data_IF_625379832743
#
_entry.id   IF_625379832743
#
_cell.length_a   1.000
_cell.length_b   1.000
_cell.length_c   1.000
_cell.angle_alpha   90.00
_cell.angle_beta   90.00
_cell.angle_gamma   90.00
#
_symmetry.space_group_name_H-M   'P 1'
#
loop_
_entity.id
_entity.type
_entity.pdbx_description
1 polymer ?
#
# COMPACT_ATOMS: atom_id res chain seq x y z
N UNK A 1 10.32 -0.44 -2.65
CA UNK A 1 9.24 0.19 -3.61
C UNK A 1 8.43 -0.92 -4.77
N UNK A 2 9.48 -1.67 -6.02
CA UNK A 2 8.45 -2.79 -6.46
C UNK A 2 7.74 -3.30 -6.02
N UNK A 3 7.40 -3.70 -4.60
CA UNK A 3 6.52 -5.04 -3.74
C UNK A 3 5.24 -3.97 -3.79
N UNK A 4 5.20 -2.60 -3.31
CA UNK A 4 4.47 -2.09 -3.21
C UNK A 4 3.63 -1.16 -4.38
N UNK A 5 4.09 -1.44 -5.30
CA UNK A 5 3.58 -0.79 -6.75
C UNK A 5 2.08 -0.32 -6.74
N UNK A 6 1.34 -1.59 -6.38
CA UNK A 6 -0.23 -2.01 -6.84
C UNK A 6 -0.86 -1.30 -5.75
N UNK A 7 -0.05 -0.54 -4.61
CA UNK A 7 -0.89 -0.12 -3.35
C UNK A 7 -0.79 1.35 -3.26
N UNK A 8 -2.02 1.87 -2.66
CA UNK A 8 -1.94 3.39 -2.73
C UNK A 8 -1.64 3.95 -1.84
N UNK A 9 0.20 3.79 -2.35
CA UNK A 9 0.90 4.42 -1.29
C UNK A 9 1.71 5.36 -2.04
N UNK A 10 2.05 6.85 -1.87
CA UNK A 10 3.13 7.56 -2.07
C UNK A 10 4.57 6.60 -2.19
N UNK A 11 5.49 6.11 -3.38
CA UNK A 11 6.37 5.52 -3.15
C UNK A 11 7.11 6.32 -4.45
N UNK A 12 8.63 5.96 -4.28
CA UNK A 12 9.77 7.04 -5.12
C UNK A 12 10.01 5.10 -6.03
N UNK A 13 10.11 6.06 -6.94
CA UNK A 13 10.25 5.15 -8.27
C UNK A 13 11.94 5.00 -8.24
N UNK A 14 12.12 4.26 -9.09
CA UNK A 14 13.84 3.66 -9.07
C UNK A 14 14.21 2.84 -9.92
N UNK A 15 15.07 3.02 -10.63
CA UNK A 15 15.94 1.84 -12.17
C UNK A 15 17.23 2.07 -12.04
N UNK A 16 17.74 0.83 -11.90
CA UNK A 16 18.80 0.26 -12.11
C UNK A 16 19.57 0.77 -13.33
N UNK A 17 20.67 1.65 -13.66
CA UNK A 17 21.76 1.51 -14.60
C UNK A 17 23.29 1.26 -14.50
N UNK A 18 23.59 1.19 -15.94
CA UNK A 18 24.77 1.48 -16.08
C UNK A 18 25.53 2.30 -16.04
N UNK A 19 26.22 2.45 -15.63
CA UNK A 19 27.12 4.46 -16.42
C UNK A 19 28.53 4.27 -16.67
N UNK A 20 28.71 4.77 -17.99
CA UNK A 20 29.63 4.64 -18.39
C UNK A 20 30.41 6.29 -18.27
N UNK A 21 31.64 6.19 -17.80
CA UNK A 21 32.24 7.58 -17.83
C UNK A 21 33.49 7.46 -18.64
N UNK A 22 33.73 8.34 -19.99
CA UNK A 22 34.46 8.29 -21.25
C UNK A 22 34.50 7.06 -21.78
N UNK A 23 33.62 6.68 -22.00
CA UNK A 23 33.51 5.06 -22.67
C UNK A 23 33.93 3.75 -21.70
N UNK A 24 34.14 4.04 -20.50
CA UNK A 24 35.31 3.07 -19.10
C UNK A 24 33.55 2.40 -18.64
N UNK A 25 33.50 1.24 -18.28
CA UNK A 25 32.55 1.29 -17.68
C UNK A 25 32.71 1.72 -15.60
N UNK A 26 31.64 2.32 -15.73
CA UNK A 26 32.07 3.32 -14.14
C UNK A 26 31.33 2.05 -13.05
N UNK A 27 30.35 1.73 -13.15
CA UNK A 27 29.50 0.94 -11.97
C UNK A 27 27.73 0.51 -12.52
N UNK A 28 27.49 -0.23 -11.55
CA UNK A 28 25.42 0.06 -11.45
C UNK A 28 25.51 0.91 -10.58
N UNK A 29 24.43 1.49 -10.80
CA UNK A 29 23.92 2.81 -9.97
C UNK A 29 22.38 2.83 -10.13
N UNK A 30 21.39 3.29 -9.18
CA UNK A 30 20.13 3.58 -9.00
C UNK A 30 20.37 5.17 -9.77
N UNK A 31 19.13 5.23 -10.44
CA UNK A 31 18.08 6.31 -10.63
C UNK A 31 17.23 6.20 -9.63
N UNK A 32 16.97 6.92 -9.12
CA UNK A 32 16.04 7.51 -8.31
C UNK A 32 14.63 8.65 -8.05
N UNK A 33 13.61 9.06 -7.98
CA UNK A 33 13.07 10.18 -8.06
C UNK A 33 13.73 10.81 -6.56
N UNK A 34 14.07 12.01 -6.86
CA UNK A 34 14.06 13.42 -5.81
C UNK A 34 12.26 12.84 -4.84
N UNK A 35 12.03 12.65 -3.52
CA UNK A 35 11.11 12.86 -2.99
C UNK A 35 11.24 14.30 -2.14
N UNK A 36 10.21 15.26 -3.19
CA UNK A 36 10.49 16.33 -2.89
C UNK A 36 9.30 17.31 -3.07
N UNK A 37 8.71 18.50 -2.80
CA UNK A 37 7.28 18.87 -3.75
C UNK A 37 6.95 18.34 -5.14
N UNK A 38 8.21 18.37 -6.56
CA UNK A 38 7.58 18.64 -7.96
C UNK A 38 7.77 17.12 -7.86
N UNK A 39 8.05 15.93 -7.07
CA UNK A 39 7.72 14.40 -6.89
C UNK A 39 6.22 14.55 -6.48
N UNK A 40 5.85 15.12 -5.66
CA UNK A 40 4.15 14.95 -5.64
C UNK A 40 3.24 15.52 -6.46
N UNK A 41 4.07 16.86 -7.19
CA UNK A 41 2.75 17.82 -7.95
C UNK A 41 3.04 16.75 -9.24
N UNK A 42 4.35 15.74 -9.38
CA UNK A 42 4.39 14.72 -10.61
C UNK A 42 3.20 13.41 -10.69
N UNK A 43 2.76 13.32 -9.22
CA UNK A 43 1.86 11.73 -8.87
C UNK A 43 0.92 11.88 -8.60
N UNK A 44 0.39 13.58 -8.15
CA UNK A 44 -1.00 14.38 -7.56
C UNK A 44 -1.17 15.09 -8.72
N UNK A 45 -2.90 15.59 -8.61
CA UNK A 45 -2.90 16.58 -9.23
C UNK A 45 -3.17 17.89 -8.34
N UNK A 46 -1.98 18.09 -7.62
CA UNK A 46 -1.23 19.40 -6.98
C UNK A 46 -0.82 20.47 -7.51
N UNK A 47 -0.80 21.66 -7.29
CA UNK A 47 0.28 22.78 -7.10
C UNK A 47 1.05 22.15 -6.21
N UNK A 48 3.14 21.97 -6.57
CA UNK A 48 3.74 21.98 -5.50
C UNK A 48 4.36 23.21 -4.71
N UNK A 49 3.79 24.47 -5.24
CA UNK A 49 3.90 24.96 -4.38
C UNK A 49 2.77 25.71 -3.24
N UNK A 50 1.68 24.71 -3.59
CA UNK A 50 0.67 24.91 -2.63
C UNK A 50 0.55 23.59 -1.57
N UNK A 51 1.41 23.13 -1.25
CA UNK A 51 1.36 21.55 -0.50
C UNK A 51 2.19 22.35 0.78
N UNK A 52 1.77 21.51 2.02
CA UNK A 52 2.86 21.52 2.95
C UNK A 52 2.86 19.84 2.53
N UNK A 53 5.04 19.73 2.74
CA UNK A 53 5.62 18.81 2.89
C UNK A 53 6.79 18.85 4.39
N UNK A 54 6.36 17.78 5.37
CA UNK A 54 7.03 18.05 6.21
C UNK A 54 7.64 16.83 6.09
N UNK A 55 9.42 16.52 6.72
CA UNK A 55 10.49 15.39 6.60
C UNK A 55 10.74 15.40 8.18
N UNK A 56 10.65 14.68 8.71
CA UNK A 56 10.61 14.50 10.68
C UNK A 56 10.12 15.26 11.09
N UNK A 57 10.41 16.31 11.17
CA UNK A 57 9.80 17.56 11.78
C UNK A 57 9.54 18.73 11.40
N UNK A 58 10.47 19.30 10.57
CA UNK A 58 10.87 20.32 9.64
C UNK A 58 9.79 19.97 7.84
N UNK A 59 9.12 20.97 8.13
CA UNK A 59 8.79 21.57 6.91
C UNK A 59 9.65 21.71 5.53
N UNK A 60 9.85 21.18 4.64
CA UNK A 60 10.51 21.55 3.12
C UNK A 60 9.86 22.09 2.26
N UNK A 61 8.40 22.15 2.59
CA UNK A 61 7.72 22.75 1.88
C UNK A 61 6.23 23.47 2.30
N UNK A 62 5.91 24.45 2.84
CA UNK A 62 4.41 24.90 2.98
C UNK A 62 5.01 25.68 4.67
N UNK A 63 4.28 24.71 5.39
CA UNK A 63 4.42 24.74 6.64
C UNK A 63 4.27 23.67 7.96
N UNK A 64 4.02 23.66 9.09
CA UNK A 64 3.91 22.60 10.23
C UNK A 64 2.84 22.57 10.94
N UNK A 65 1.84 23.78 10.85
CA UNK A 65 0.88 24.43 11.38
C UNK A 65 -0.19 23.23 11.46
N UNK A 66 -0.25 22.81 10.52
CA UNK A 66 -1.70 21.85 9.97
C UNK A 66 -2.10 20.62 10.70
N UNK A 67 -0.52 20.34 10.43
CA UNK A 67 0.18 19.19 11.57
C UNK A 67 -0.05 18.94 13.09
N UNK A 68 0.66 20.35 13.69
CA UNK A 68 0.67 20.76 14.79
C UNK A 68 -0.46 20.42 15.32
N UNK A 69 -1.29 21.47 14.48
CA UNK A 69 -2.99 21.18 15.43
C UNK A 69 -3.42 20.17 15.10
N UNK A 70 -3.59 18.82 13.84
CA UNK A 70 -3.76 17.58 14.56
C UNK A 70 -2.87 16.54 15.23
N UNK A 71 -2.02 16.65 16.37
CA UNK A 71 -0.86 16.41 17.03
C UNK A 71 -1.59 16.63 18.40
N UNK A 72 -2.16 17.99 18.48
CA UNK A 72 -2.81 18.57 19.52
C UNK A 72 -4.16 17.87 19.47
N UNK A 73 -5.09 18.47 18.68
CA UNK A 73 -6.47 17.36 18.48
C UNK A 73 -6.42 16.24 19.13
N UNK A 74 -5.44 15.12 18.54
CA UNK A 74 -5.28 13.86 18.69
C UNK A 74 -4.82 13.80 20.11
N UNK A 75 -3.46 14.54 20.71
CA UNK A 75 -3.33 14.64 22.10
C UNK A 75 -4.51 14.83 23.25
N UNK A 76 -5.90 15.71 22.76
CA UNK A 76 -6.65 16.00 23.65
C UNK A 76 -8.09 14.88 23.84
N UNK A 77 -8.25 14.41 22.92
CA UNK A 77 -8.90 13.66 22.22
C UNK A 77 -9.08 12.28 23.06
N UNK A 78 -10.22 11.94 23.27
CA UNK A 78 -10.50 10.52 23.52
C UNK A 78 -10.80 9.12 22.50
N UNK A 79 -9.74 8.89 22.14
CA UNK A 79 -9.74 8.05 20.87
C UNK A 79 -10.28 6.81 21.02
N UNK A 80 -10.99 6.70 22.40
CA UNK A 80 -12.19 5.73 22.56
C UNK A 80 -13.05 5.54 21.71
N UNK A 81 -13.54 6.76 21.69
CA UNK A 81 -14.90 7.63 20.67
C UNK A 81 -14.90 7.06 19.45
N UNK A 82 -15.70 6.35 19.09
CA UNK A 82 -15.79 6.23 17.88
C UNK A 82 -15.94 7.78 16.64
N UNK A 83 -16.71 8.25 17.07
CA UNK A 83 -16.88 9.50 16.40
C UNK A 83 -15.54 10.62 15.99
N UNK A 84 -14.56 10.24 16.86
CA UNK A 84 -12.97 10.82 16.57
C UNK A 84 -12.60 10.09 15.15
N UNK A 85 -12.67 8.58 15.26
CA UNK A 85 -12.53 8.32 14.32
C UNK A 85 -12.85 8.98 12.68
N UNK A 86 -14.28 9.17 12.18
CA UNK A 86 -14.86 9.48 11.33
C UNK A 86 -13.87 11.23 11.52
N UNK A 87 -13.95 11.78 12.22
CA UNK A 87 -13.78 13.33 12.21
C UNK A 87 -12.06 13.36 11.67
N UNK A 88 -11.23 12.47 12.66
CA UNK A 88 -9.67 12.15 12.25
C UNK A 88 -10.09 11.71 9.91
N UNK A 89 -10.82 10.65 9.76
CA UNK A 89 -10.53 10.69 8.66
C UNK A 89 -10.58 11.94 7.26
N UNK A 90 -11.24 13.06 7.82
CA UNK A 90 -11.18 14.06 7.33
C UNK A 90 -9.57 14.84 6.83
N UNK A 91 -8.93 14.31 7.98
CA UNK A 91 -7.35 14.76 8.14
C UNK A 91 -6.54 14.11 7.57
N UNK A 92 -6.74 12.67 7.50
CA UNK A 92 -6.06 11.29 7.37
C UNK A 92 -6.20 11.00 6.31
N UNK A 93 -5.88 10.73 5.08
CA UNK A 93 -5.81 9.65 4.57
C UNK A 93 -5.76 8.20 5.25
N UNK A 94 -6.65 7.38 5.87
CA UNK A 94 -6.66 6.80 6.50
C UNK A 94 -5.90 5.18 6.54
N UNK A 95 -6.05 4.96 4.85
CA UNK A 95 -5.47 3.90 4.07
C UNK A 95 -4.11 4.22 3.37
N UNK A 96 -3.66 5.15 3.26
CA UNK A 96 -2.55 5.37 3.14
C UNK A 96 -1.47 5.01 4.60
N UNK A 97 -2.01 6.00 5.25
CA UNK A 97 -1.68 5.80 6.84
C UNK A 97 -1.47 4.26 7.40
N UNK A 98 -2.53 3.72 7.00
CA UNK A 98 -2.68 1.86 7.14
C UNK A 98 -1.39 1.39 6.94
N UNK A 99 -1.47 1.44 5.14
CA UNK A 99 -0.39 0.91 4.36
C UNK A 99 1.04 1.00 4.47
N UNK A 100 0.97 2.46 4.94
CA UNK A 100 2.36 3.09 5.08
C UNK A 100 3.21 2.48 6.30
N UNK A 101 2.36 2.36 7.32
CA UNK A 101 2.51 1.17 8.63
C UNK A 101 2.94 -0.14 8.53
N UNK A 102 2.04 -0.33 8.14
CA UNK A 102 2.11 -2.10 7.51
C UNK A 102 2.92 -1.84 6.54
N UNK A 103 3.85 -1.01 5.71
CA UNK A 103 4.69 -1.55 4.65
C UNK A 103 5.63 -1.12 6.23
N UNK A 104 5.80 -0.70 6.07
CA UNK A 104 7.48 -0.43 7.90
C UNK A 104 7.39 -1.41 8.42
N UNK A 105 6.61 -2.27 9.59
CA UNK A 105 6.12 -3.10 10.19
C UNK A 105 7.06 -3.96 9.50
N UNK A 106 6.27 -4.26 8.34
CA UNK A 106 5.67 -6.02 7.88
C UNK A 106 7.39 -5.86 7.10
N UNK A 107 8.55 -5.02 6.36
CA UNK A 107 9.77 -4.92 6.27
C UNK A 107 10.90 -4.66 6.87
N UNK A 108 10.79 -4.36 8.49
CA UNK A 108 11.39 -4.38 9.26
C UNK A 108 12.30 -3.56 9.50
N UNK A 109 12.15 -2.08 8.91
CA UNK A 109 12.29 -0.59 8.78
C UNK A 109 13.27 -0.36 9.63
N UNK A 110 14.69 -0.75 9.94
CA UNK A 110 15.40 -0.58 11.33
C UNK A 110 16.02 1.04 11.50
N UNK A 111 15.50 2.13 10.40
CA UNK A 111 16.44 3.03 10.16
C UNK A 111 14.51 3.69 10.40
N UNK A 112 13.50 3.13 10.94
CA UNK A 112 12.10 4.11 10.83
C UNK A 112 11.55 3.66 12.83
N UNK A 113 10.99 4.31 13.24
CA UNK A 113 10.03 5.51 12.72
C UNK A 113 10.42 6.89 13.05
N UNK A 114 11.65 7.07 13.05
CA UNK A 114 11.96 8.56 13.91
C UNK A 114 13.09 9.26 12.69
N UNK A 115 13.36 8.44 11.75
CA UNK A 115 14.34 8.65 10.50
C UNK A 115 13.31 8.25 9.00
N UNK A 116 14.11 8.95 8.02
CA UNK A 116 13.28 8.48 6.87
C UNK A 116 11.39 8.39 6.51
N UNK A 117 10.98 9.61 7.43
CA UNK A 117 9.64 9.75 7.51
C UNK A 117 9.36 11.20 6.71
N UNK A 118 8.51 10.95 5.77
CA UNK A 118 7.89 12.09 4.91
C UNK A 118 6.47 11.75 5.19
N UNK A 119 5.46 13.05 5.29
CA UNK A 119 4.05 13.32 5.15
C UNK A 119 4.00 14.59 4.56
N UNK A 120 2.72 14.83 4.00
CA UNK A 120 2.03 15.78 2.85
C UNK A 120 0.64 15.80 2.96
N UNK A 121 0.33 16.94 2.31
CA UNK A 121 -1.14 17.38 2.22
C UNK A 121 -0.99 18.41 1.15
N UNK A 122 -2.08 18.53 0.37
CA UNK A 122 -2.43 19.76 -0.13
C UNK A 122 -2.91 20.96 0.54
N UNK A 123 -2.72 22.06 0.49
CA UNK A 123 -2.80 23.35 1.48
C UNK A 123 -4.76 23.83 0.80
N UNK A 124 -5.18 22.83 0.93
CA UNK A 124 -6.73 22.82 0.82
C UNK A 124 -8.20 22.28 1.87
N UNK A 125 -8.80 23.23 2.04
CA UNK A 125 -9.99 22.75 3.02
C UNK A 125 -10.03 21.10 3.44
N UNK A 126 -10.28 20.50 2.29
CA UNK A 126 -10.16 18.96 2.59
C UNK A 126 -9.40 18.31 1.92
N UNK A 127 -7.94 18.82 2.25
CA UNK A 127 -6.54 18.46 1.80
C UNK A 127 -6.05 17.76 2.98
N UNK A 128 -5.59 15.97 2.89
CA UNK A 128 -5.53 14.96 3.63
C UNK A 128 -4.00 15.09 3.51
N UNK A 129 -3.52 14.60 4.93
CA UNK A 129 -2.27 13.68 5.23
C UNK A 129 -2.28 12.88 4.67
N UNK A 130 -0.53 12.07 3.70
CA UNK A 130 -0.73 10.89 3.62
C UNK A 130 0.93 10.90 3.13
N UNK A 131 1.40 9.78 4.02
CA UNK A 131 2.82 9.32 4.37
C UNK A 131 3.61 8.84 2.85
N UNK A 132 4.41 9.63 2.64
CA UNK A 132 5.52 8.55 1.42
C UNK A 132 6.47 7.19 1.93
N UNK A 133 6.19 6.24 1.27
CA UNK A 133 7.22 5.18 1.43
C UNK A 133 8.44 5.56 0.66
N UNK A 134 9.92 5.76 1.28
CA UNK A 134 11.10 6.03 0.51
C UNK A 134 12.15 5.71 1.36
N UNK A 135 13.52 5.22 0.79
CA UNK A 135 14.50 5.14 1.47
C UNK A 135 14.55 3.54 2.84
N UNK A 136 13.96 2.70 2.07
CA UNK A 136 13.54 1.44 2.75
C UNK A 136 14.73 0.21 2.79
N UNK A 137 15.79 0.84 2.61
CA UNK A 137 17.40 0.06 2.45
C UNK A 137 17.89 -0.46 3.79
N UNK A 138 17.33 -0.12 4.83
CA UNK A 138 17.21 -1.00 6.34
C UNK A 138 16.24 -1.63 6.49
N UNK A 139 15.17 -2.31 5.51
CA UNK A 139 14.45 -3.28 5.78
C UNK A 139 14.95 -4.39 5.33
N UNK A 140 14.23 -5.63 5.02
CA UNK A 140 14.27 -6.70 4.84
C UNK A 140 15.25 -7.77 5.72
N UNK A 141 15.37 -7.29 6.45
CA UNK A 141 16.38 -8.64 7.71
C UNK A 141 17.61 -7.88 7.79
N UNK A 142 18.29 -7.06 7.40
CA UNK A 142 19.46 -6.12 7.20
C UNK A 142 20.45 -6.68 8.53
N UNK A 143 21.17 -7.63 8.61
CA UNK A 143 21.92 -7.83 9.81
C UNK A 143 22.87 -6.81 10.89
N UNK A 144 23.56 -5.71 9.92
CA UNK A 144 24.36 -5.45 10.57
C UNK A 144 23.91 -4.41 11.52
N UNK A 145 22.38 -3.97 11.00
CA UNK A 145 21.54 -3.17 11.64
C UNK A 145 20.43 -4.06 13.08
N UNK A 146 20.24 -5.17 13.12
CA UNK A 146 19.98 -6.04 14.24
C UNK A 146 19.02 -6.26 13.34
N UNK A 147 18.58 -6.29 12.30
CA UNK A 147 17.16 -6.43 11.38
C UNK A 147 17.14 -8.06 11.11
N UNK A 148 15.42 -8.47 11.19
CA UNK A 148 15.76 -10.02 10.74
C UNK A 148 14.28 -10.20 10.54
N UNK A 149 13.78 -11.64 9.77
CA UNK A 149 12.92 -12.30 9.91
C UNK A 149 11.90 -11.88 11.10
N UNK A 150 12.40 -12.75 12.09
CA UNK A 150 11.63 -12.90 13.60
C UNK A 150 12.14 -11.63 14.50
N UNK A 151 12.38 -10.43 13.88
CA UNK A 151 12.17 -9.35 15.10
C UNK A 151 10.80 -8.32 14.96
N UNK A 152 10.62 -8.45 16.17
CA UNK A 152 8.98 -7.56 16.95
C UNK A 152 9.02 -6.51 16.39
N UNK A 153 8.64 -5.30 15.12
CA UNK A 153 8.72 -4.58 14.41
C UNK A 153 7.13 -3.97 14.88
N UNK A 154 6.31 -4.52 15.08
CA UNK A 154 4.81 -4.06 15.65
C UNK A 154 5.17 -3.63 17.50
N UNK A 155 6.13 -4.14 18.01
CA UNK A 155 5.75 -3.93 19.18
C UNK A 155 6.82 -3.17 19.30
N UNK A 156 8.13 -2.84 18.65
CA UNK A 156 9.26 -1.66 18.45
C UNK A 156 8.05 -0.47 18.27
N UNK A 157 6.72 -0.33 17.10
CA UNK A 157 7.00 0.94 16.68
C UNK A 157 5.64 1.49 17.45
N UNK A 158 5.40 0.42 18.07
CA UNK A 158 3.81 0.94 19.51
C UNK A 158 4.61 1.29 21.01
N UNK A 159 5.99 1.10 20.64
CA UNK A 159 6.87 1.34 22.12
C UNK A 159 6.85 3.05 22.66
N UNK A 160 5.96 3.64 23.54
CA UNK A 160 6.23 4.99 23.48
C UNK A 160 7.19 6.25 24.06
N UNK A 161 8.21 5.39 24.28
CA UNK A 161 9.51 5.48 25.26
C UNK A 161 10.63 4.91 24.70
N UNK A 162 10.88 4.72 23.11
CA UNK A 162 11.93 3.89 22.69
C UNK A 162 12.81 5.07 22.36
N UNK A 163 13.94 4.13 21.92
CA UNK A 163 15.69 4.93 22.24
C UNK A 163 14.95 6.10 21.34
N UNK A 164 15.55 7.78 21.68
CA UNK A 164 15.95 8.99 20.39
C UNK A 164 16.88 8.58 19.36
N UNK A 165 17.26 7.88 18.77
CA UNK A 165 16.98 6.76 17.12
C UNK A 165 17.14 5.28 17.54
N UNK A 166 16.38 4.64 16.48
CA UNK A 166 15.48 4.79 15.23
C UNK A 166 14.18 5.55 16.12
N UNK A 167 14.05 5.30 17.13
CA UNK A 167 12.23 5.61 17.31
C UNK A 167 11.72 6.24 19.06
N UNK A 168 12.06 7.79 18.82
CA UNK A 168 11.95 8.55 19.64
C UNK A 168 10.36 8.91 19.75
N UNK A 169 9.79 9.63 21.38
CA UNK A 169 8.53 9.37 21.49
C UNK A 169 7.54 9.80 20.65
N UNK A 170 7.63 10.80 19.56
CA UNK A 170 6.80 11.62 18.61
C UNK A 170 6.99 11.27 17.40
N UNK A 171 7.22 10.41 16.96
CA UNK A 171 7.48 9.78 15.62
C UNK A 171 6.47 8.43 15.52
N UNK A 172 5.91 8.06 16.59
CA UNK A 172 4.63 7.20 16.66
C UNK A 172 3.91 7.75 17.14
N UNK A 173 3.62 8.40 17.60
CA UNK A 173 2.45 9.56 18.45
C UNK A 173 0.73 8.69 17.90
N UNK A 174 1.18 9.53 16.81
CA UNK A 174 -0.01 9.26 15.70
C UNK A 174 -0.78 7.73 16.04
N UNK A 175 0.15 7.28 15.35
CA UNK A 175 0.13 5.99 15.00
C UNK A 175 -0.12 5.20 16.35
N UNK A 176 0.07 5.38 17.54
CA UNK A 176 -0.39 3.97 18.60
C UNK A 176 -1.02 5.24 19.51
N UNK A 177 -1.53 6.57 18.82
CA UNK A 177 -3.20 7.03 19.30
C UNK A 177 -4.13 6.69 18.71
N UNK A 178 -3.55 6.40 17.13
CA UNK A 178 -5.16 5.79 16.26
C UNK A 178 -5.09 4.65 16.37
N UNK A 179 -4.42 3.52 16.88
CA UNK A 179 -4.36 2.15 17.20
C UNK A 179 -5.32 2.17 18.83
N UNK A 180 -5.63 2.82 19.64
CA UNK A 180 -6.16 2.89 20.91
C UNK A 180 -8.16 3.19 19.99
N UNK A 181 -8.20 3.36 19.08
CA UNK A 181 -9.25 3.32 18.48
C UNK A 181 -9.80 1.93 17.66
N UNK A 182 -11.03 1.61 18.34
CA UNK A 182 -11.29 0.15 17.68
C UNK A 182 -11.22 -0.03 16.29
N UNK A 183 -11.79 1.18 15.30
CA UNK A 183 -12.45 0.79 14.23
C UNK A 183 -10.97 1.34 13.21
N UNK A 184 -10.14 1.89 13.68
CA UNK A 184 -8.89 1.94 13.24
C UNK A 184 -8.28 1.01 13.61
N UNK A 185 -8.14 0.12 14.55
CA UNK A 185 -7.47 -1.02 15.11
C UNK A 185 -8.06 -1.74 13.78
N UNK A 186 -9.60 -2.66 13.81
CA UNK A 186 -10.08 -3.61 12.96
C UNK A 186 -9.51 -3.58 11.69
N UNK A 187 -9.31 -1.84 11.34
CA UNK A 187 -8.88 -1.94 9.76
C UNK A 187 -7.63 -2.12 9.72
N UNK A 188 -7.07 -1.70 10.22
CA UNK A 188 -5.08 -1.75 10.32
C UNK A 188 -4.83 -3.86 10.49
N UNK A 189 -5.71 -4.20 11.08
CA UNK A 189 -5.21 -5.37 11.24
C UNK A 189 -5.94 -6.06 9.86
N UNK A 190 -6.85 -5.63 9.25
CA UNK A 190 -7.80 -6.03 8.14
C UNK A 190 -6.71 -5.84 7.10
N UNK A 191 -5.98 -4.76 6.70
CA UNK A 191 -5.14 -4.59 5.77
C UNK A 191 -4.09 -5.13 5.89
N UNK A 192 -3.33 -5.73 6.58
CA UNK A 192 -2.35 -6.41 7.18
C UNK A 192 -2.72 -7.40 6.86
N UNK A 193 -3.91 -8.45 7.00
CA UNK A 193 -4.04 -9.74 6.17
C UNK A 193 -3.99 -9.73 4.83
N UNK A 194 -4.64 -8.35 4.54
CA UNK A 194 -4.95 -7.91 2.76
C UNK A 194 -3.40 -8.30 1.91
N UNK A 195 -2.23 -7.73 2.85
CA UNK A 195 -0.99 -7.96 2.37
C UNK A 195 -0.72 -8.77 2.36
N UNK A 196 -0.71 -9.70 3.73
CA UNK A 196 -0.22 -10.94 3.85
C UNK A 196 -0.83 -12.03 3.29
N UNK A 197 -1.97 -12.09 2.53
CA UNK A 197 -2.53 -12.43 1.34
C UNK A 197 -2.55 -12.57 0.15
N UNK A 198 -1.62 -11.50 -0.52
CA UNK A 198 -1.19 -11.05 -1.31
C UNK A 198 0.15 -10.58 -1.41
N UNK A 199 0.93 -9.72 -1.11
CA UNK A 199 2.26 -8.93 -1.65
C UNK A 199 3.05 -9.41 -0.73
N UNK A 200 2.95 -9.63 0.17
CA UNK A 200 3.48 -10.39 1.98
C UNK A 200 3.60 -11.64 1.52
N UNK A 201 2.54 -12.35 0.36
CA UNK A 201 3.09 -14.01 0.47
C UNK A 201 4.49 -14.31 -0.03
N UNK A 202 4.80 -15.52 1.21
CA UNK A 202 6.33 -15.52 0.74
C UNK A 202 6.73 -16.52 -1.11
N UNK A 203 5.79 -17.01 -1.76
CA UNK A 203 6.19 -16.87 -3.59
C UNK A 203 5.88 -15.55 -3.70
N UNK A 204 5.35 -15.16 -3.69
CA UNK A 204 4.89 -13.51 -4.44
C UNK A 204 6.32 -12.75 -4.34
N UNK A 205 6.89 -12.56 -3.15
CA UNK A 205 7.94 -12.27 -2.21
C UNK A 205 9.19 -12.73 -3.41
N UNK A 206 9.37 -14.00 -2.98
CA UNK A 206 10.24 -14.80 -3.98
C UNK A 206 10.64 -14.52 -5.02
N UNK A 207 9.54 -14.63 -5.99
CA UNK A 207 9.59 -14.39 -7.39
C UNK A 207 9.50 -12.70 -7.90
N UNK A 208 9.54 -11.82 -6.91
CA UNK A 208 9.63 -10.65 -7.32
C UNK A 208 10.83 -10.26 -6.79
N UNK A 209 11.56 -11.00 -5.94
CA UNK A 209 13.12 -10.70 -5.39
C UNK A 209 13.66 -11.60 -6.37
N UNK A 210 13.41 -12.80 -6.94
CA UNK A 210 13.96 -13.44 -8.47
C UNK A 210 14.30 -12.64 -9.58
N UNK A 211 13.35 -11.62 -10.28
CA UNK A 211 12.67 -11.31 -10.68
C UNK A 211 13.76 -9.61 -10.99
N UNK A 212 13.86 -9.18 -9.79
CA UNK A 212 15.04 -8.26 -9.55
C UNK A 212 16.51 -8.54 -9.63
N UNK A 213 17.05 -9.65 -8.81
CA UNK A 213 18.41 -10.13 -9.01
C UNK A 213 18.50 -10.41 -10.01
N UNK A 214 17.42 -11.53 -11.14
CA UNK A 214 17.84 -11.59 -12.89
C UNK A 214 18.12 -10.36 -13.27
N UNK A 215 17.19 -9.38 -13.60
CA UNK A 215 17.83 -8.21 -13.53
C UNK A 215 19.28 -7.08 -14.38
N UNK A 216 20.12 -7.68 -12.82
CA UNK A 216 21.40 -6.88 -12.47
C UNK A 216 22.68 -7.88 -12.33
N UNK A 217 22.16 -9.27 -12.46
CA UNK A 217 23.19 -10.29 -11.75
C UNK A 217 24.41 -10.25 -12.75
N UNK A 218 24.41 -10.12 -13.83
CA UNK A 218 25.28 -10.50 -14.77
C UNK A 218 26.28 -9.09 -15.07
N UNK A 219 25.83 -7.85 -13.84
CA UNK A 219 26.71 -6.80 -14.49
C UNK A 219 27.74 -6.82 -13.37
N UNK A 220 27.00 -7.38 -11.47
CA UNK A 220 27.27 -7.84 -10.61
C UNK A 220 28.93 -7.45 -10.46
N UNK A 221 29.42 -8.80 -10.91
CA UNK A 221 31.07 -9.02 -11.32
C UNK A 221 31.69 -7.97 -11.68
N UNK A 222 31.31 -7.14 -12.54
CA UNK A 222 31.63 -6.01 -13.42
C UNK A 222 32.09 -4.95 -12.19
N UNK A 223 30.98 -4.60 -11.45
CA UNK A 223 30.71 -4.15 -10.40
C UNK A 223 31.51 -3.79 -9.59
N UNK A 224 31.62 -5.32 -9.11
CA UNK A 224 32.94 -5.18 -8.07
C UNK A 224 34.34 -5.55 -8.57
N UNK A 225 34.40 -5.68 -9.66
CA UNK A 225 36.20 -5.71 -10.15
C UNK A 225 36.14 -4.22 -10.38
N UNK A 226 35.36 -2.95 -10.30
CA UNK A 226 35.49 -1.57 -10.38
C UNK A 226 36.13 -1.04 -8.96
N UNK A 227 34.51 -1.53 -8.44
CA UNK A 227 34.85 -1.24 -6.89
C UNK A 227 34.67 -2.32 -6.00
N UNK A 228 36.01 -2.91 -5.25
CA UNK A 228 36.11 -4.25 -4.89
C UNK A 228 35.17 -4.15 -3.58
N UNK A 229 35.19 -3.01 -2.57
CA UNK A 229 34.87 -2.74 -1.72
C UNK A 229 33.20 -2.47 -1.74
N UNK A 230 32.39 -2.86 -2.99
CA UNK A 230 31.29 -2.33 -2.69
C UNK A 230 30.40 -3.85 -3.38
N UNK A 231 29.18 -4.04 -3.29
CA UNK A 231 28.12 -5.23 -3.76
C UNK A 231 29.16 -6.39 -2.87
N UNK A 232 29.71 -6.42 -2.15
CA UNK A 232 30.64 -7.79 -1.55
C UNK A 232 29.70 -8.59 -0.92
N UNK A 233 29.95 -10.09 -1.05
CA UNK A 233 28.70 -11.17 -0.63
C UNK A 233 27.30 -10.97 -0.95
N UNK A 234 27.46 -10.28 -2.33
CA UNK A 234 26.06 -10.01 -3.34
C UNK A 234 25.15 -11.39 -3.37
N UNK A 235 25.66 -12.70 -3.52
CA UNK A 235 24.93 -13.62 -2.89
C UNK A 235 24.06 -14.09 -1.46
N UNK A 236 24.99 -13.92 -0.78
CA UNK A 236 24.55 -13.88 0.54
C UNK A 236 23.29 -13.03 0.88
N UNK A 237 23.58 -11.29 0.48
CA UNK A 237 22.33 -10.39 0.88
C UNK A 237 21.09 -10.87 0.14
N UNK A 238 21.13 -11.43 -1.04
CA UNK A 238 20.04 -11.74 -1.77
C UNK A 238 19.60 -13.05 -0.60
N UNK A 239 20.14 -14.12 -0.65
CA UNK A 239 20.03 -15.53 0.36
C UNK A 239 19.06 -14.47 1.35
N UNK A 240 19.76 -13.56 2.21
CA UNK A 240 19.24 -13.01 3.40
C UNK A 240 18.22 -12.40 3.49
N UNK A 241 17.74 -11.70 1.97
CA UNK A 241 16.28 -11.19 1.52
C UNK A 241 15.68 -12.48 1.51
N UNK A 242 15.93 -13.41 0.55
CA UNK A 242 15.02 -14.52 0.49
C UNK A 242 14.67 -15.38 1.55
N UNK A 243 15.30 -14.98 2.58
CA UNK A 243 14.88 -15.96 4.07
C UNK A 243 14.02 -15.12 4.47
N UNK A 244 14.05 -13.63 4.73
CA UNK A 244 13.22 -13.09 5.13
C UNK A 244 11.98 -12.56 4.68
N UNK A 245 11.78 -12.96 2.84
CA UNK A 245 10.26 -13.27 2.58
C UNK A 245 9.77 -14.64 2.73
N UNK A 246 10.66 -15.88 3.19
CA UNK A 246 10.03 -17.00 3.27
C UNK A 246 9.78 -17.29 4.57
N UNK A 247 10.18 -16.48 5.78
CA UNK A 247 9.84 -16.57 7.05
C UNK A 247 8.92 -15.87 7.76
N UNK A 248 9.23 -14.66 7.13
CA UNK A 248 8.18 -13.15 7.96
C UNK A 248 7.09 -13.08 7.86
N UNK A 249 6.43 -13.38 7.17
CA UNK A 249 4.79 -13.37 7.11
C UNK A 249 4.23 -14.25 8.33
N UNK A 250 4.98 -15.80 8.61
CA UNK A 250 4.44 -16.22 9.47
C UNK A 250 4.91 -15.84 11.26
N UNK A 251 6.48 -15.38 11.13
CA UNK A 251 6.42 -14.28 12.17
C UNK A 251 5.66 -12.90 12.54
N UNK A 252 4.71 -12.29 11.41
CA UNK A 252 4.28 -11.40 11.67
C UNK A 252 2.54 -11.69 12.06
N UNK A 253 1.93 -12.84 11.68
CA UNK A 253 1.24 -13.28 11.80
C UNK A 253 0.91 -13.56 13.65
N UNK A 254 1.80 -14.46 13.56
CA UNK A 254 2.44 -14.37 15.45
C UNK A 254 2.13 -13.07 16.20
N UNK A 255 2.52 -12.26 15.73
CA UNK A 255 2.88 -10.80 16.29
C UNK A 255 1.92 -9.68 16.78
N UNK A 256 0.86 -9.94 15.15
CA UNK A 256 -0.42 -9.54 15.15
C UNK A 256 -1.28 -10.23 16.12
N UNK A 257 -1.54 -11.50 16.59
CA UNK A 257 -2.13 -12.46 17.18
C UNK A 257 -2.13 -12.20 18.70
N UNK A 258 -0.37 -12.35 18.75
CA UNK A 258 -0.06 -11.86 20.53
C UNK A 258 0.02 -10.51 21.15
N UNK A 259 0.02 -9.45 19.86
CA UNK A 259 -0.31 -7.96 20.04
C UNK A 259 -1.77 -7.73 20.19
N UNK A 260 -2.71 -8.48 19.48
CA UNK A 260 -4.23 -7.51 19.45
C UNK A 260 -4.88 -8.90 20.36
N UNK A 261 -4.28 -9.53 21.05
CA UNK A 261 -5.05 -10.86 21.22
C UNK A 261 -6.12 -11.08 20.57
N UNK A 262 -5.89 -11.69 19.05
CA UNK A 262 -6.31 -12.35 18.38
C UNK A 262 -6.93 -13.81 18.30
N UNK A 263 -8.43 -13.90 17.83
CA UNK A 263 -8.35 -14.90 17.92
C UNK A 263 -7.79 -16.55 17.10
N UNK A 264 -8.59 -17.52 16.49
CA UNK A 264 -8.04 -17.89 15.25
C UNK A 264 -7.95 -17.50 13.85
N UNK A 265 -7.51 -17.93 12.75
CA UNK A 265 -7.35 -17.47 11.51
C UNK A 265 -8.26 -18.47 10.82
N UNK A 266 -9.85 -17.83 9.83
CA UNK A 266 -10.43 -18.24 9.56
C UNK A 266 -9.83 -18.28 7.73
N UNK A 267 -10.45 -19.23 7.40
CA UNK A 267 -10.21 -19.69 5.15
C UNK A 267 -11.91 -18.71 5.11
N UNK A 268 -11.74 -17.97 4.44
CA UNK A 268 -12.19 -17.11 3.70
C UNK A 268 -12.33 -17.09 1.91
N UNK A 269 -13.57 -17.99 1.19
CA UNK A 269 -13.13 -18.11 -0.04
C UNK A 269 -14.33 -17.23 -0.84
N UNK A 270 -14.00 -16.63 -1.40
CA UNK A 270 -14.81 -15.68 -2.90
C UNK A 270 -14.77 -16.05 -3.99
N UNK A 271 -16.31 -15.99 -4.30
CA UNK A 271 -16.78 -15.93 -6.00
C UNK A 271 -16.98 -15.35 -6.51
N UNK A 272 -16.74 -15.01 -7.72
CA UNK A 272 -17.30 -14.03 -8.53
C UNK A 272 -18.01 -14.64 -9.91
N UNK A 273 -19.16 -14.55 -9.85
CA UNK A 273 -19.95 -15.08 -11.48
C UNK A 273 -19.31 -14.07 -12.79
N UNK A 274 -19.16 -14.36 -13.77
CA UNK A 274 -18.82 -13.26 -14.68
C UNK A 274 -19.99 -12.35 -15.10
N UNK A 275 -19.31 -10.85 -15.20
CA UNK A 275 -19.89 -9.73 -15.09
C UNK A 275 -19.15 -8.84 -13.94
N UNK A 276 -18.08 -9.19 -13.17
CA UNK A 276 -18.23 -8.49 -11.85
C UNK A 276 -16.76 -8.79 -11.11
N UNK A 277 -16.27 -7.94 -10.25
CA UNK A 277 -15.48 -8.31 -9.37
C UNK A 277 -16.13 -8.40 -7.96
N UNK A 278 -15.54 -8.88 -6.99
CA UNK A 278 -15.47 -8.63 -5.07
C UNK A 278 -14.48 -7.21 -4.85
N UNK A 279 -14.92 -6.37 -4.72
CA UNK A 279 -13.28 -5.61 -3.30
C UNK A 279 -13.48 -6.00 -2.13
N UNK A 280 -12.22 -6.99 -1.54
CA UNK A 280 -12.56 -7.33 -0.17
C UNK A 280 -11.32 -6.33 0.55
N UNK A 281 -11.91 -5.84 1.68
CA UNK A 281 -11.45 -4.84 2.28
C UNK A 281 -10.69 -3.69 1.12
N UNK A 282 -9.46 -3.93 0.93
CA UNK A 282 -8.56 -3.03 0.01
C UNK A 282 -8.05 -3.93 -1.38
N UNK A 283 -8.47 -4.95 -1.22
CA UNK A 283 -7.96 -6.05 -2.34
C UNK A 283 -9.34 -6.23 -3.50
N UNK A 284 -8.89 -6.31 -4.94
CA UNK A 284 -9.48 -6.34 -5.73
C UNK A 284 -8.44 -7.83 -6.06
N UNK A 285 -9.33 -9.15 -6.34
CA UNK A 285 -8.80 -10.90 -6.68
C UNK A 285 -8.98 -10.90 -8.06
N UNK A 286 -7.50 -11.00 -8.82
CA UNK A 286 -7.36 -10.81 -10.07
C UNK A 286 -8.15 -11.98 -10.97
N UNK A 287 -8.44 -13.07 -9.88
CA UNK A 287 -9.02 -14.41 -10.41
C UNK A 287 -9.72 -14.95 -9.60
N UNK A 288 -10.82 -16.10 -9.66
CA UNK A 288 -12.13 -16.57 -8.72
C UNK A 288 -11.42 -17.59 -9.00
N UNK A 289 -12.03 -18.87 -7.72
CA UNK A 289 -12.09 -18.42 -6.37
C UNK A 289 -10.78 -17.95 -6.09
N UNK A 290 -10.94 -16.60 -5.19
CA UNK A 290 -9.59 -16.32 -4.20
C UNK A 290 -9.53 -16.47 -2.77
N UNK A 291 -8.75 -17.19 -2.09
CA UNK A 291 -8.76 -17.44 -1.13
C UNK A 291 -8.17 -16.69 -0.06
N UNK A 292 -8.66 -15.84 1.09
CA UNK A 292 -7.83 -15.27 1.92
C UNK A 292 -7.79 -16.03 3.42
N UNK A 293 -6.94 -15.18 4.36
CA UNK A 293 -6.96 -15.87 5.54
C UNK A 293 -7.04 -14.18 6.55
N UNK A 294 -8.26 -14.03 7.40
CA UNK A 294 -8.86 -13.50 8.82
C UNK A 294 -8.83 -13.80 9.68
N UNK A 295 -8.68 -12.54 10.51
CA UNK A 295 -8.97 -13.25 12.05
C UNK A 295 -10.61 -13.32 12.21
N UNK A 296 -11.39 -14.33 13.08
CA UNK A 296 -12.51 -14.49 14.01
C UNK A 296 -12.70 -13.08 14.84
N UNK A 297 -13.70 -13.16 14.72
CA UNK A 297 -14.59 -11.66 15.21
C UNK A 297 -13.75 -10.15 14.58
N UNK A 298 -12.88 -10.62 13.73
CA UNK A 298 -12.94 -8.90 12.89
C UNK A 298 -13.46 -8.84 11.37
N UNK A 299 -14.52 -8.15 11.24
CA UNK A 299 -15.31 -8.04 10.28
C UNK A 299 -14.66 -7.54 8.89
N UNK A 300 -15.52 -8.08 7.51
CA UNK A 300 -14.43 -8.08 6.23
C UNK A 300 -15.19 -7.42 5.81
N UNK A 301 -15.04 -6.32 5.19
CA UNK A 301 -15.71 -5.32 4.56
C UNK A 301 -15.97 -5.95 2.99
N UNK A 302 -16.54 -6.36 2.42
CA UNK A 302 -16.90 -6.74 1.06
C UNK A 302 -17.74 -5.59 0.30
N UNK A 303 -17.67 -5.30 -1.17
CA UNK A 303 -18.12 -4.51 -2.08
C UNK A 303 -18.13 -5.39 -3.44
N UNK A 304 -19.55 -5.68 -3.99
CA UNK A 304 -19.74 -5.93 -5.59
C UNK A 304 -19.53 -5.00 -6.62
N UNK A 305 -18.52 -4.97 -7.45
CA UNK A 305 -18.52 -4.06 -8.37
C UNK A 305 -18.60 -4.89 -9.71
N UNK A 306 -19.76 -4.32 -10.35
CA UNK A 306 -19.85 -4.96 -11.42
C UNK A 306 -18.92 -4.13 -13.01
N UNK A 307 -18.61 -5.13 -13.84
CA UNK A 307 -18.11 -4.75 -15.31
C UNK A 307 -19.39 -3.82 -15.72
N UNK A 308 -18.61 -3.03 -16.85
CA UNK A 308 -19.73 -2.37 -17.64
C UNK A 308 -20.40 -3.68 -18.28
N UNK A 309 -21.88 -2.99 -18.39
CA UNK A 309 -23.01 -3.53 -19.17
C UNK A 309 -23.56 -4.55 -18.20
N UNK A 310 -23.32 -4.76 -17.21
CA UNK A 310 -23.43 -5.63 -16.05
C UNK A 310 -24.24 -5.05 -14.68
N UNK A 311 -25.02 -5.63 -14.05
CA UNK A 311 -25.29 -5.49 -12.73
C UNK A 311 -25.59 -5.84 -11.66
N UNK A 312 -25.08 -5.96 -10.42
CA UNK A 312 -25.08 -6.78 -9.11
C UNK A 312 -26.83 -7.03 -9.01
N UNK A 313 -26.70 -8.82 -8.67
CA UNK A 313 -28.20 -8.82 -8.46
C UNK A 313 -28.33 -9.45 -7.04
N UNK A 314 -26.92 -9.59 -6.06
CA UNK A 314 -27.31 -9.72 -4.70
C UNK A 314 -26.34 -11.13 -4.21
N UNK A 315 -26.04 -11.30 -3.24
CA UNK A 315 -25.44 -12.16 -2.63
C UNK A 315 -26.37 -13.43 -1.84
N UNK A 316 -26.35 -14.54 -2.79
CA UNK A 316 -27.20 -15.48 -1.74
C UNK A 316 -26.93 -16.37 -0.79
N UNK A 317 -25.71 -15.97 0.04
CA UNK A 317 -25.37 -16.00 1.21
C UNK A 317 -26.22 -15.09 2.17
N UNK A 318 -26.40 -13.72 1.41
CA UNK A 318 -26.62 -12.99 2.53
C UNK A 318 -27.86 -11.80 1.56
N UNK A 319 -29.16 -12.30 1.41
CA UNK A 319 -29.84 -12.40 0.32
C UNK A 319 -30.59 -10.41 0.40
N UNK A 320 -30.61 -10.26 1.28
CA UNK A 320 -30.98 -9.04 2.30
C UNK A 320 -29.59 -8.15 1.95
N UNK A 321 -28.63 -7.63 1.56
CA UNK A 321 -27.54 -6.87 1.81
C UNK A 321 -27.60 -6.16 0.77
N UNK A 322 -26.65 -5.01 0.58
CA UNK A 322 -26.81 -4.36 -0.83
C UNK A 322 -25.78 -4.91 -1.03
N UNK A 323 -24.93 -3.71 -2.33
CA UNK A 323 -23.58 -4.56 -3.21
C UNK A 323 -22.30 -4.36 -2.37
N UNK A 324 -22.55 -3.63 -0.77
CA UNK A 324 -21.44 -3.48 0.09
C UNK A 324 -22.39 -3.70 1.37
N UNK A 325 -21.42 -4.36 1.94
CA UNK A 325 -21.91 -4.69 3.41
C UNK A 325 -20.55 -5.37 4.35
N UNK A 326 -20.76 -5.73 5.77
CA UNK A 326 -19.66 -6.04 6.33
C UNK A 326 -19.60 -7.45 6.60
N UNK A 327 -18.74 -8.78 6.41
CA UNK A 327 -19.22 -9.93 7.29
C UNK A 327 -18.45 -10.01 8.82
N UNK A 328 -19.54 -10.69 9.08
CA UNK A 328 -18.60 -11.05 10.56
C UNK A 328 -18.13 -12.40 10.19
N UNK A 329 -16.73 -12.57 10.44
CA UNK A 329 -15.85 -13.85 10.65
C UNK A 329 -15.81 -14.81 11.89
N UNK A 330 -16.79 -15.49 11.75
CA UNK A 330 -16.59 -16.76 13.13
C UNK A 330 -15.86 -18.27 12.75
N UNK A 331 -15.74 -18.40 11.55
CA UNK A 331 -15.87 -19.59 11.05
C UNK A 331 -15.34 -19.70 9.53
N UNK A 332 -15.03 -20.84 9.31
CA UNK A 332 -14.48 -21.12 7.44
C UNK A 332 -15.53 -20.72 6.22
N UNK A 333 -15.86 -19.68 5.58
CA UNK A 333 -16.76 -19.26 5.13
C UNK A 333 -16.64 -19.13 3.08
N UNK A 334 -17.55 -19.04 2.85
CA UNK A 334 -17.20 -18.84 0.87
C UNK A 334 -18.67 -17.82 1.09
N UNK A 335 -18.14 -17.19 -0.32
CA UNK A 335 -18.75 -15.77 -0.39
C UNK A 335 -18.75 -15.93 -2.27
N UNK A 336 -20.48 -15.52 -2.05
CA UNK A 336 -20.79 -15.88 -4.27
C UNK A 336 -21.42 -14.59 -4.21
N UNK A 337 -20.84 -13.41 -5.21
CA UNK A 337 -21.33 -12.75 -5.71
C UNK A 337 -21.71 -12.68 -7.45
N UNK A 338 -23.24 -12.41 -7.80
CA UNK A 338 -23.77 -12.68 -8.82
C UNK A 338 -24.20 -11.53 -9.74
N UNK A 339 -23.89 -11.41 -10.65
CA UNK A 339 -24.07 -10.16 -11.68
C UNK A 339 -24.89 -11.10 -12.82
N UNK A 340 -25.57 -10.11 -13.53
CA UNK A 340 -26.48 -9.99 -14.63
C UNK A 340 -26.07 -9.21 -15.92
N UNK A 341 -26.09 -9.54 -16.73
CA UNK A 341 -26.15 -8.64 -18.13
C UNK A 341 -27.58 -7.70 -18.02
N UNK A 342 -27.51 -6.42 -18.10
CA UNK A 342 -28.33 -5.84 -18.28
C UNK A 342 -29.28 -5.13 -19.87
N UNK A 343 -27.76 -5.53 -20.41
CA UNK A 343 -28.07 -5.99 -22.13
C UNK A 343 -28.61 -6.82 -22.80
N UNK A 344 -30.30 -7.09 -22.42
CA UNK A 344 -31.18 -8.32 -22.74
C UNK A 344 -30.58 -8.14 -23.92
N UNK A 345 -30.71 -9.02 -24.41
CA UNK A 345 -30.54 -9.95 -26.18
C UNK A 345 -30.51 -9.82 -27.14
N UNK A 346 -30.83 -8.62 -27.44
CA UNK A 346 -30.01 -7.61 -28.55
C UNK A 346 -29.25 -6.60 -28.11
N UNK A 347 -28.44 -6.88 -27.75
CA UNK A 347 -26.74 -5.71 -28.22
C UNK A 347 -26.86 -5.25 -29.36
N UNK A 348 -27.39 -4.36 -30.38
CA UNK A 348 -26.91 -3.41 -31.01
C UNK A 348 -25.00 -3.04 -30.58
N UNK A 349 -24.36 -3.41 -30.75
CA UNK A 349 -23.20 -3.05 -30.64
C UNK A 349 -23.03 -1.86 -31.69
N UNK A 350 -22.94 -0.85 -30.52
CA UNK A 350 -22.24 0.43 -31.48
C UNK A 350 -21.46 0.84 -31.21
N UNK A 351 -20.79 0.73 -32.80
CA UNK A 351 -19.56 0.70 -33.15
C UNK A 351 -19.61 2.24 -33.83
N UNK A 352 -18.71 3.31 -33.53
CA UNK A 352 -18.48 3.92 -34.21
C UNK A 352 -17.55 3.98 -35.09
N UNK A 353 -17.61 3.72 -36.23
CA UNK A 353 -17.25 3.93 -37.65
C UNK A 353 -16.25 4.84 -38.11
N UNK A 354 -17.14 5.61 -37.96
CA UNK A 354 -16.60 7.01 -38.50
C UNK A 354 -17.09 8.30 -37.51
N UNK A 355 -16.26 9.45 -37.70
CA UNK A 355 -16.81 10.22 -37.00
C UNK A 355 -16.13 11.41 -38.42
N UNK A 356 -17.63 12.38 -38.68
CA UNK A 356 -17.18 13.31 -39.46
C UNK A 356 -17.17 14.70 -39.05
N UNK A 357 -15.94 15.23 -38.44
CA UNK A 357 -15.38 16.34 -37.65
C UNK A 357 -14.50 17.50 -38.76
N UNK A 358 -15.50 18.60 -39.06
CA UNK A 358 -15.07 19.81 -39.73
C UNK A 358 -15.02 19.14 -41.26
N UNK A 359 -16.29 18.93 -41.69
CA UNK A 359 -16.24 18.72 -43.57
C UNK A 359 -15.62 19.97 -44.06
N UNK A 360 -14.75 19.82 -44.99
CA UNK A 360 -14.55 20.68 -45.94
C UNK A 360 -15.82 21.44 -46.81
N UNK A 361 -15.45 22.96 -46.77
CA UNK A 361 -16.89 23.94 -47.27
C UNK A 361 -17.10 23.62 -48.66
N UNK A 362 -16.70 22.86 -48.88
CA UNK A 362 -17.21 22.01 -50.78
C UNK A 362 -17.73 20.72 -50.78
N UNK A 363 -17.76 20.12 -48.75
CA UNK A 363 -18.55 19.08 -48.69
C UNK A 363 -19.71 19.36 -47.70
N UNK A 364 -20.49 20.39 -47.46
CA UNK A 364 -21.77 20.48 -46.67
C UNK A 364 -22.50 19.43 -46.54
N UNK A 365 -21.77 18.20 -45.37
CA UNK A 365 -22.46 17.65 -45.31
C UNK A 365 -22.99 17.38 -43.53
N UNK A 366 -22.68 18.63 -43.06
CA UNK A 366 -22.92 18.82 -41.25
C UNK A 366 -22.02 17.50 -40.58
N UNK A 367 -21.59 17.77 -39.62
CA UNK A 367 -21.35 16.83 -38.66
C UNK A 367 -21.61 15.77 -38.55
N UNK A 368 -21.33 14.43 -38.30
CA UNK A 368 -22.02 13.21 -37.96
C UNK A 368 -21.26 11.94 -37.59
N UNK A 369 -21.85 11.45 -36.94
CA UNK A 369 -21.34 10.03 -36.56
C UNK A 369 -21.99 8.84 -37.08
N UNK A 370 -20.67 8.05 -37.46
CA UNK A 370 -21.52 6.30 -38.26
C UNK A 370 -20.77 5.13 -37.68
#
# INVERSE_FOLDING_TARGET
>A
TGLFKDVDLDIQAYRPFLVYLNSEFWGLYNLREKVNEHFIGSHHPVDPEEIDLIEVQTANQGTTNNYNELINYVSESDMTDPAIFDFLSEWIDIDNHIDYNVAQIFIDNRDWPGNNIKYWRPQLDDGKWRWILYDTDFGFGVPWMGGGYNVNTLEFAVEANGPNWPNPPWSTFLFRKLLENSSYQKRFINVFCDRLNTIFDSGYMINRLDSMALNIQDVIPNHQNKWPDSAIDWDYHVQVIRTFAEYRPEYMRNYLESFFDLSNLVQSRFYSTTGGNIQINTIIPDSYPWVGEYYEDIPISVKAIPDSGFTFVGWPQYPDSGASMNIPVYEDFNLTSFFTSYLGGDTIDLVINEINYHSLDSFNTGDWIE
#
